data_IF_878894168851
#
_entry.id   IF_878894168851
#
_cell.length_a   1.000
_cell.length_b   1.000
_cell.length_c   1.000
_cell.angle_alpha   90.00
_cell.angle_beta   90.00
_cell.angle_gamma   90.00
#
_symmetry.space_group_name_H-M   'P 1'
#
loop_
_entity.id
_entity.type
_entity.pdbx_description
1 polymer ?
#
# COMPACT_ATOMS: atom_id res chain seq x y z
N UNK A 1 -7.26 3.08 11.73
CA UNK A 1 -8.45 2.78 12.35
C UNK A 1 -8.97 4.12 13.18
N UNK A 2 -10.25 4.07 13.18
CA UNK A 2 -11.46 5.26 14.20
C UNK A 2 -10.71 5.45 15.60
N UNK A 3 -10.16 4.10 16.24
CA UNK A 3 -9.47 4.37 17.33
C UNK A 3 -8.20 4.48 17.46
N UNK A 4 -7.29 4.85 16.27
CA UNK A 4 -5.89 5.08 16.40
C UNK A 4 -5.98 6.76 15.74
N UNK A 5 -7.23 7.19 15.06
CA UNK A 5 -7.50 8.80 15.20
C UNK A 5 -7.75 9.17 16.66
N UNK A 6 -8.24 8.75 17.30
CA UNK A 6 -9.20 9.42 18.37
C UNK A 6 -7.61 9.17 19.84
N UNK A 7 -7.09 8.47 19.48
CA UNK A 7 -5.75 8.04 20.82
C UNK A 7 -4.25 8.72 19.95
N UNK A 8 -3.54 9.68 20.60
CA UNK A 8 -2.45 10.14 20.16
C UNK A 8 -1.53 8.85 20.11
N UNK A 9 -1.28 8.33 19.54
CA UNK A 9 -0.31 7.04 19.59
C UNK A 9 1.15 7.68 19.06
N UNK A 10 1.75 7.63 20.46
CA UNK A 10 3.37 7.67 20.01
C UNK A 10 3.85 6.32 19.23
N UNK A 11 3.47 6.68 18.27
CA UNK A 11 4.16 5.61 17.28
C UNK A 11 5.48 4.96 17.39
N UNK A 12 5.86 4.32 18.20
CA UNK A 12 6.62 3.38 19.16
C UNK A 12 7.16 2.34 17.93
N UNK A 13 7.87 2.59 16.88
CA UNK A 13 8.50 1.35 16.52
C UNK A 13 9.36 0.95 17.38
N UNK A 14 8.97 -0.33 17.73
CA UNK A 14 9.43 -2.20 18.22
C UNK A 14 10.66 -1.96 17.50
N UNK A 15 11.18 -1.64 18.56
CA UNK A 15 13.25 -2.10 17.98
C UNK A 15 13.25 -3.83 18.12
N UNK A 16 12.99 -3.81 17.28
CA UNK A 16 13.25 -5.67 17.00
C UNK A 16 14.62 -5.58 16.78
N UNK A 17 15.23 -6.17 17.75
CA UNK A 17 16.78 -6.82 18.21
C UNK A 17 16.70 -7.80 17.10
N UNK A 18 17.31 -7.57 15.58
CA UNK A 18 17.80 -8.30 14.91
C UNK A 18 18.86 -7.53 14.03
N UNK A 19 20.39 -7.85 14.41
CA UNK A 19 21.50 -6.94 13.57
C UNK A 19 21.43 -8.47 12.12
N UNK A 20 20.49 -9.19 11.96
CA UNK A 20 20.59 -10.09 10.72
C UNK A 20 19.14 -10.94 10.68
N UNK A 21 18.60 -9.52 9.29
CA UNK A 21 17.23 -10.99 8.71
C UNK A 21 16.59 -9.87 8.78
N UNK A 22 16.59 -8.44 9.04
CA UNK A 22 15.19 -7.33 7.98
C UNK A 22 15.47 -7.73 7.19
N UNK A 23 16.31 -7.54 6.32
CA UNK A 23 16.12 -8.14 4.38
C UNK A 23 15.06 -9.46 4.33
N UNK A 24 15.41 -10.27 5.19
CA UNK A 24 15.07 -11.54 4.71
C UNK A 24 13.48 -11.79 5.34
N UNK A 25 13.26 -10.71 6.57
CA UNK A 25 11.83 -10.88 7.07
C UNK A 25 10.77 -10.05 6.51
N UNK A 26 11.38 -9.26 5.50
CA UNK A 26 11.17 -8.23 4.59
C UNK A 26 10.69 -8.94 3.30
N UNK A 27 11.42 -9.62 2.94
CA UNK A 27 11.07 -10.61 1.89
C UNK A 27 10.25 -11.19 1.79
N UNK A 28 10.33 -12.40 3.02
CA UNK A 28 9.47 -13.36 3.65
C UNK A 28 8.27 -12.85 3.64
N UNK A 29 7.44 -10.90 4.04
CA UNK A 29 6.38 -10.76 4.32
C UNK A 29 5.87 -10.32 2.89
N UNK A 30 6.61 -10.12 1.78
CA UNK A 30 6.50 -9.52 0.59
C UNK A 30 6.20 -10.94 -0.33
N UNK A 31 6.76 -12.07 -0.16
CA UNK A 31 6.46 -13.05 -0.81
C UNK A 31 5.40 -13.77 -0.01
N UNK A 32 4.36 -14.21 1.05
CA UNK A 32 3.67 -14.50 1.93
C UNK A 32 2.43 -13.98 1.63
N UNK A 33 2.48 -12.33 1.35
CA UNK A 33 1.49 -11.86 1.24
C UNK A 33 0.85 -12.30 0.13
N UNK A 34 -0.75 -12.71 -0.32
CA UNK A 34 -1.50 -12.86 -1.15
C UNK A 34 -2.10 -11.99 -2.09
N UNK A 35 -1.93 -10.29 -1.24
CA UNK A 35 -2.56 -9.27 -1.87
C UNK A 35 -2.27 -9.26 -3.20
N UNK A 36 -0.50 -8.82 -3.29
CA UNK A 36 -0.21 -8.85 -4.65
C UNK A 36 -0.38 -9.74 -6.10
N UNK A 37 -0.37 -10.74 -5.66
CA UNK A 37 -1.23 -12.19 -6.68
C UNK A 37 -2.46 -11.68 -7.16
N UNK A 38 -3.22 -11.27 -6.36
CA UNK A 38 -4.60 -11.08 -6.37
C UNK A 38 -5.23 -9.73 -7.05
N UNK A 39 -4.24 -8.72 -6.89
CA UNK A 39 -4.34 -7.28 -7.49
C UNK A 39 -3.62 -7.62 -8.69
N UNK A 40 -2.50 -8.30 -9.60
CA UNK A 40 -1.94 -8.00 -10.77
C UNK A 40 -2.60 -8.77 -10.81
N UNK A 41 -3.26 -10.26 -10.61
CA UNK A 41 -4.34 -11.22 -11.60
C UNK A 41 -5.71 -10.33 -11.71
N UNK A 42 -5.95 -9.24 -11.04
CA UNK A 42 -7.44 -9.12 -11.63
C UNK A 42 -7.54 -7.83 -12.38
N UNK A 43 -5.85 -6.88 -11.99
CA UNK A 43 -5.39 -6.39 -13.11
C UNK A 43 -5.17 -6.70 -14.47
N UNK A 44 -4.43 -7.45 -14.82
CA UNK A 44 -4.20 -7.88 -15.65
C UNK A 44 -5.44 -8.72 -16.61
N UNK A 45 -6.30 -9.25 -15.86
CA UNK A 45 -7.52 -9.85 -16.71
C UNK A 45 -8.35 -9.12 -16.96
N UNK A 46 -8.24 -7.90 -16.78
CA UNK A 46 -9.11 -6.60 -17.21
C UNK A 46 -8.54 -5.45 -17.84
N UNK A 47 -7.33 -5.33 -18.05
CA UNK A 47 -6.19 -4.22 -18.90
C UNK A 47 -5.34 -4.77 -19.29
N UNK A 48 -5.37 -6.39 -20.08
CA UNK A 48 -4.72 -6.45 -20.92
C UNK A 48 -5.77 -7.63 -21.69
N UNK A 49 -5.81 -6.87 -23.18
CA UNK A 49 -6.93 -7.70 -24.27
C UNK A 49 -6.55 -9.10 -24.41
N UNK A 50 -7.15 -10.18 -24.78
CA UNK A 50 -7.26 -11.17 -25.46
C UNK A 50 -6.24 -10.79 -26.55
N UNK A 51 -5.45 -11.81 -26.75
CA UNK A 51 -4.17 -11.58 -27.99
C UNK A 51 -2.79 -10.99 -27.99
N UNK A 52 -2.58 -10.06 -26.69
CA UNK A 52 -1.70 -9.72 -26.63
C UNK A 52 -0.49 -10.16 -26.46
N UNK A 53 0.88 -10.07 -27.08
CA UNK A 53 1.76 -10.38 -27.48
C UNK A 53 2.47 -10.45 -26.26
N UNK A 54 3.68 -11.93 -25.87
CA UNK A 54 4.41 -12.04 -24.39
C UNK A 54 5.25 -11.05 -24.49
N UNK A 55 5.71 -10.24 -25.60
CA UNK A 55 6.69 -9.11 -25.14
C UNK A 55 5.83 -7.51 -24.86
N UNK A 56 4.62 -7.46 -25.28
CA UNK A 56 3.88 -6.45 -24.70
C UNK A 56 3.32 -6.51 -23.55
N UNK A 57 3.23 -8.03 -23.18
CA UNK A 57 2.62 -7.98 -21.97
C UNK A 57 4.69 -7.81 -20.57
N UNK A 58 5.06 -8.32 -21.40
CA UNK A 58 7.17 -7.79 -20.30
C UNK A 58 6.92 -6.48 -20.47
N UNK A 59 6.63 -5.91 -21.63
CA UNK A 59 7.07 -4.46 -21.51
C UNK A 59 6.00 -3.71 -20.36
N UNK A 60 4.70 -3.76 -19.95
CA UNK A 60 3.60 -3.83 -19.15
C UNK A 60 4.04 -3.98 -17.79
N UNK A 61 4.54 -5.39 -17.50
CA UNK A 61 5.29 -6.03 -16.10
C UNK A 61 6.52 -4.73 -15.79
N UNK A 62 7.37 -4.88 -16.93
CA UNK A 62 8.84 -3.93 -16.86
C UNK A 62 8.58 -2.70 -16.17
N UNK A 63 7.44 -1.51 -17.09
CA UNK A 63 7.23 -0.09 -16.64
C UNK A 63 6.52 -0.41 -15.08
N UNK A 64 5.18 -1.34 -14.41
CA UNK A 64 5.13 -1.62 -13.52
C UNK A 64 6.15 -1.40 -12.31
N UNK A 65 6.54 -2.31 -13.15
CA UNK A 65 8.13 -2.93 -12.12
C UNK A 65 8.67 -1.68 -11.41
N UNK A 66 9.33 -0.95 -12.61
CA UNK A 66 9.92 0.07 -12.46
C UNK A 66 9.63 1.42 -11.62
N UNK A 67 7.95 1.57 -11.97
CA UNK A 67 7.25 2.55 -11.29
C UNK A 67 7.14 1.83 -9.93
N UNK A 68 6.77 1.08 -9.06
CA UNK A 68 6.46 0.52 -8.39
C UNK A 68 8.14 0.77 -7.22
N UNK A 69 9.15 0.33 -8.34
CA UNK A 69 10.26 0.58 -7.72
C UNK A 69 10.88 2.01 -7.02
N UNK A 70 10.63 2.31 -8.37
CA UNK A 70 10.72 3.93 -7.86
C UNK A 70 10.33 4.41 -6.88
N UNK A 71 9.20 4.05 -7.04
CA UNK A 71 7.76 4.47 -5.54
C UNK A 71 9.10 3.85 -4.07
N UNK A 72 8.78 3.13 -4.10
CA UNK A 72 9.99 2.11 -2.89
C UNK A 72 10.70 2.43 -2.63
N UNK A 73 12.23 2.98 -3.35
CA UNK A 73 13.04 3.60 -3.43
C UNK A 73 13.06 5.12 -2.68
N UNK A 74 11.83 5.92 -3.33
CA UNK A 74 11.82 7.06 -3.12
C UNK A 74 11.49 6.94 -1.32
N UNK A 75 10.39 6.27 -0.96
CA UNK A 75 10.13 6.30 0.35
C UNK A 75 11.17 6.36 1.17
N UNK A 76 12.13 4.92 0.76
CA UNK A 76 13.22 4.35 1.48
C UNK A 76 14.17 5.47 1.54
N UNK A 77 14.46 6.67 0.75
CA UNK A 77 15.03 7.53 0.65
C UNK A 77 14.69 8.98 1.86
N UNK A 78 13.17 8.75 1.44
CA UNK A 78 12.22 9.41 2.07
C UNK A 78 12.19 9.30 4.26
N UNK A 79 12.42 8.25 4.38
CA UNK A 79 11.84 7.44 5.53
C UNK A 79 13.58 7.43 5.97
N UNK A 80 14.40 6.96 5.44
CA UNK A 80 15.71 7.45 5.80
C UNK A 80 16.07 8.77 6.98
N UNK A 81 15.46 9.34 6.89
CA UNK A 81 15.87 10.96 7.48
C UNK A 81 14.93 10.54 8.63
N UNK A 82 15.15 10.41 9.64
CA UNK A 82 14.57 10.56 10.87
C UNK A 82 13.32 11.94 11.37
N UNK A 83 13.58 12.61 11.08
CA UNK A 83 12.89 14.03 10.88
C UNK A 83 12.17 14.02 10.03
N UNK A 84 11.94 13.46 8.91
CA UNK A 84 10.93 13.03 7.79
C UNK A 84 9.77 12.16 8.55
N UNK A 85 10.43 10.91 8.95
CA UNK A 85 9.63 10.10 9.30
C UNK A 85 9.29 10.78 10.78
N UNK A 86 9.50 11.35 11.51
CA UNK A 86 8.54 12.18 13.10
C UNK A 86 7.30 12.96 12.08
N UNK A 87 7.95 13.57 11.18
CA UNK A 87 7.19 14.33 10.31
C UNK A 87 5.83 13.93 9.74
N UNK A 88 5.80 12.77 9.24
CA UNK A 88 5.06 11.97 8.57
C UNK A 88 3.89 11.25 9.51
N UNK A 89 4.82 10.78 10.97
CA UNK A 89 4.42 10.41 12.17
C UNK A 89 3.12 10.95 12.93
N UNK A 90 3.20 12.23 12.72
CA UNK A 90 2.68 13.25 13.09
C UNK A 90 0.87 13.38 12.29
N UNK A 91 1.75 13.87 10.95
CA UNK A 91 0.44 13.49 9.97
C UNK A 91 -0.60 12.70 9.99
N UNK A 92 0.65 11.52 9.83
CA UNK A 92 -0.72 9.94 10.20
C UNK A 92 -2.05 10.30 10.44
N UNK A 93 -2.34 10.86 11.79
CA UNK A 93 -3.73 10.77 12.14
C UNK A 93 -4.64 11.74 11.27
N UNK A 94 -4.30 12.39 10.45
CA UNK A 94 -4.56 13.29 9.36
C UNK A 94 -5.04 12.62 8.49
N UNK A 95 -4.32 11.43 7.91
CA UNK A 95 -4.73 10.89 6.85
C UNK A 95 -5.42 9.66 7.43
N UNK A 96 -5.30 9.43 8.57
CA UNK A 96 -6.22 7.89 8.64
C UNK A 96 -7.77 8.49 9.30
N UNK A 97 -7.92 9.73 9.69
CA UNK A 97 -9.08 10.29 10.21
C UNK A 97 -9.81 10.52 8.35
N UNK A 98 -9.04 11.16 7.43
CA UNK A 98 -9.41 11.36 6.22
C UNK A 98 -9.89 10.33 5.30
N UNK A 99 -8.78 9.16 5.47
CA UNK A 99 -9.47 7.84 4.92
C UNK A 99 -10.50 7.04 5.58
N UNK A 100 -10.73 7.28 6.83
CA UNK A 100 -11.70 7.30 7.83
C UNK A 100 -13.17 7.28 6.80
N UNK A 101 -12.80 8.45 7.36
CA UNK A 101 -14.52 9.54 6.61
C UNK A 101 -14.63 9.23 4.91
N UNK A 102 -13.38 9.28 4.15
CA UNK A 102 -13.82 8.99 3.07
C UNK A 102 -14.09 7.23 2.78
N UNK A 103 -13.85 6.06 3.21
CA UNK A 103 -14.10 5.10 2.84
C UNK A 103 -15.94 4.91 4.48
N UNK A 104 -16.05 5.70 4.92
CA UNK A 104 -17.49 5.25 6.00
C UNK A 104 -18.37 5.94 4.78
N UNK A 105 -18.05 6.96 4.13
CA UNK A 105 -18.80 7.74 3.75
C UNK A 105 -19.51 6.83 2.55
N UNK A 106 -18.06 6.13 1.82
CA UNK A 106 -17.97 5.39 0.75
C UNK A 106 -19.10 4.29 0.97
N UNK A 107 -18.87 3.30 2.16
CA UNK A 107 -19.89 2.43 2.63
C UNK A 107 -20.66 2.69 2.84
N UNK A 108 -21.13 3.84 3.31
CA UNK A 108 -22.70 4.43 3.93
C UNK A 108 -23.24 3.98 2.38
N UNK A 109 -22.71 5.21 0.90
CA UNK A 109 -23.12 5.19 -0.05
C UNK A 109 -23.64 4.28 -0.65
N UNK A 110 -22.49 2.95 -0.67
CA UNK A 110 -22.67 1.79 -1.03
C UNK A 110 -23.95 1.19 -0.49
N UNK A 111 -24.33 1.17 1.03
CA UNK A 111 -25.44 0.31 1.14
C UNK A 111 -26.41 1.31 1.21
N UNK A 112 -26.60 2.30 0.96
CA UNK A 112 -28.01 2.75 1.19
C UNK A 112 -28.28 3.04 -0.47
N UNK A 113 -27.16 2.89 -1.34
CA UNK A 113 -27.59 2.72 -3.15
C UNK A 113 -28.73 1.50 -3.15
N UNK A 114 -29.47 2.16 -3.96
CA UNK A 114 -30.83 1.08 -3.92
C UNK A 114 -30.56 0.62 -5.52
N UNK A 115 -29.59 -0.91 -6.13
CA UNK A 115 -29.60 -1.54 -7.05
C UNK A 115 -31.15 -1.57 -7.81
N UNK A 116 -31.43 -0.22 -8.51
CA UNK A 116 -32.57 0.02 -9.47
C UNK A 116 -32.19 -1.60 -10.14
N UNK A 117 -32.97 -2.59 -10.56
CA UNK A 117 -32.52 -3.80 -11.88
C UNK A 117 -32.64 -2.98 -12.88
#
# INVERSE_FOLDING_TARGET
SLRSAMVAGDGKMTDLSAPRGHFLAGVALHITNPKPILFFGTLFSIGVPAGTGPVELAFVVLVVGLNNGAVFFTYALLFSNGALARAYARARRWFEGAFAALFGIAGLKILTMRLSP
#
